data_IF_889520556727
#
_entry.id   IF_889520556727
#
_cell.length_a   1.000
_cell.length_b   1.000
_cell.length_c   1.000
_cell.angle_alpha   90.00
_cell.angle_beta   90.00
_cell.angle_gamma   90.00
#
_symmetry.space_group_name_H-M   'P 1'
#
loop_
_entity.id
_entity.type
_entity.pdbx_description
1 polymer ?
#
# COMPACT_ATOMS: atom_id res chain seq x y z
N UNK A 1 -14.67 7.24 48.11
CA UNK A 1 -15.42 6.55 46.75
C UNK A 1 -15.21 7.25 45.43
N UNK A 2 -13.91 7.06 44.82
CA UNK A 2 -13.72 7.65 43.60
C UNK A 2 -14.19 7.52 42.34
N UNK A 3 -14.01 8.43 41.48
CA UNK A 3 -14.45 8.64 40.20
C UNK A 3 -13.88 7.66 39.29
N UNK A 4 -14.75 6.18 38.76
CA UNK A 4 -14.10 5.12 37.74
C UNK A 4 -13.27 5.79 36.10
N UNK A 5 -12.10 5.28 35.95
CA UNK A 5 -12.01 6.06 34.79
C UNK A 5 -12.16 4.75 33.68
N UNK A 6 -12.69 5.20 32.53
CA UNK A 6 -12.92 4.18 31.29
C UNK A 6 -12.16 3.28 30.60
N UNK A 7 -12.19 2.03 30.57
CA UNK A 7 -11.04 1.22 30.00
C UNK A 7 -10.86 1.65 28.58
N UNK A 8 -9.55 1.40 28.53
CA UNK A 8 -8.85 1.95 27.11
C UNK A 8 -9.04 1.26 25.54
N UNK A 9 -9.32 1.71 24.71
CA UNK A 9 -9.28 1.47 23.26
C UNK A 9 -8.07 0.37 23.42
N UNK A 10 -8.26 -0.90 22.84
CA UNK A 10 -8.08 -1.94 22.37
C UNK A 10 -7.89 -2.02 21.30
N UNK A 11 -6.94 -1.74 20.57
CA UNK A 11 -6.29 -1.66 19.60
C UNK A 11 -6.99 -2.72 18.37
N UNK A 12 -7.52 -2.14 17.04
CA UNK A 12 -7.80 -3.23 16.56
C UNK A 12 -6.83 -3.98 15.85
N UNK A 13 -6.63 -4.94 16.46
CA UNK A 13 -5.57 -6.17 15.90
C UNK A 13 -6.38 -6.26 14.44
N UNK A 14 -5.45 -5.55 13.44
CA UNK A 14 -5.68 -5.95 11.99
C UNK A 14 -5.46 -7.24 11.76
N UNK A 15 -5.86 -8.21 11.52
CA UNK A 15 -5.74 -9.47 11.18
C UNK A 15 -4.42 -9.82 10.20
N UNK A 16 -3.50 -10.76 10.40
CA UNK A 16 -2.73 -10.77 10.07
C UNK A 16 -2.36 -10.44 8.68
N UNK A 17 -1.74 -9.96 8.15
CA UNK A 17 -1.43 -10.00 6.48
C UNK A 17 -1.21 -11.65 6.72
N UNK A 18 -1.33 -12.50 5.39
CA UNK A 18 -0.83 -13.69 5.27
C UNK A 18 0.78 -13.38 5.09
N UNK A 19 1.24 -14.82 5.47
CA UNK A 19 2.83 -13.95 5.53
C UNK A 19 3.03 -13.76 3.59
N UNK A 20 4.90 -13.11 3.75
CA UNK A 20 5.28 -12.20 2.39
C UNK A 20 5.80 -13.31 1.96
N UNK A 21 4.79 -14.21 1.27
CA UNK A 21 5.34 -15.31 0.11
C UNK A 21 5.82 -14.56 -0.99
N UNK A 22 7.38 -14.88 -0.68
CA UNK A 22 8.14 -14.48 -2.00
C UNK A 22 7.83 -15.20 -3.10
N UNK A 23 7.01 -14.68 -4.25
CA UNK A 23 5.88 -14.99 -5.33
C UNK A 23 6.99 -15.54 -6.97
N UNK A 24 8.55 -14.68 -6.47
CA UNK A 24 9.52 -14.67 -7.30
C UNK A 24 9.98 -15.95 -7.21
N UNK A 25 10.51 -16.11 -6.02
CA UNK A 25 11.17 -17.38 -5.24
C UNK A 25 10.60 -18.81 -6.08
N UNK A 26 9.07 -18.14 -5.85
CA UNK A 26 8.24 -19.75 -5.90
C UNK A 26 8.15 -19.94 -7.50
N UNK A 27 8.19 -19.05 -8.24
CA UNK A 27 7.98 -19.19 -9.76
C UNK A 27 9.26 -19.79 -10.09
N UNK A 28 10.25 -18.84 -9.77
CA UNK A 28 11.70 -19.55 -9.72
C UNK A 28 11.48 -21.13 -9.69
N UNK A 29 11.23 -21.43 -8.57
CA UNK A 29 11.33 -23.15 -8.42
C UNK A 29 10.56 -23.64 -9.22
N UNK A 30 9.18 -23.47 -9.28
CA UNK A 30 8.13 -24.48 -10.57
C UNK A 30 8.61 -24.13 -11.91
N UNK A 31 9.31 -23.30 -12.35
CA UNK A 31 10.07 -23.47 -13.67
C UNK A 31 11.44 -24.15 -13.29
N UNK A 32 11.62 -24.35 -12.78
CA UNK A 32 12.88 -25.36 -12.35
C UNK A 32 12.84 -26.79 -12.05
N UNK A 33 10.96 -27.10 -12.14
CA UNK A 33 10.43 -28.43 -12.47
C UNK A 33 9.98 -28.84 -10.49
N UNK A 34 9.74 -27.78 -9.98
CA UNK A 34 9.20 -28.36 -8.14
C UNK A 34 7.75 -27.68 -8.71
N UNK A 35 7.17 -28.32 -8.86
CA UNK A 35 5.68 -28.57 -9.16
C UNK A 35 4.67 -27.98 -7.61
N UNK A 36 5.69 -28.65 -6.62
CA UNK A 36 5.36 -28.49 -4.85
C UNK A 36 5.43 -26.49 -4.65
N UNK A 37 6.07 -26.01 -5.22
CA UNK A 37 6.64 -24.93 -5.34
C UNK A 37 5.38 -23.98 -5.62
N UNK A 38 3.96 -24.54 -6.83
CA UNK A 38 3.28 -23.71 -7.10
C UNK A 38 2.10 -23.66 -6.26
N UNK A 39 1.67 -24.72 -5.83
CA UNK A 39 0.38 -24.81 -4.27
C UNK A 39 0.41 -23.89 -3.74
N UNK A 40 1.08 -23.09 -3.21
CA UNK A 40 1.30 -21.72 -1.96
C UNK A 40 0.89 -20.21 -3.09
N UNK A 41 1.18 -20.64 -4.31
CA UNK A 41 0.43 -19.46 -5.58
C UNK A 41 -0.80 -19.64 -5.61
N UNK A 42 -1.39 -20.77 -5.67
CA UNK A 42 -2.57 -21.42 -6.25
C UNK A 42 -3.77 -20.88 -4.53
N UNK A 43 -3.36 -21.04 -3.31
CA UNK A 43 -3.87 -21.36 -2.21
C UNK A 43 -4.01 -19.79 -2.59
N UNK A 44 -3.01 -18.70 -2.59
CA UNK A 44 -3.03 -17.33 -2.71
C UNK A 44 -4.08 -16.39 -3.52
N UNK A 45 -4.05 -17.41 -4.55
CA UNK A 45 -4.84 -16.83 -5.82
C UNK A 45 -5.95 -16.99 -5.96
N UNK A 46 -6.22 -18.27 -5.23
CA UNK A 46 -7.75 -19.60 -5.95
C UNK A 46 -9.02 -18.81 -5.32
N UNK A 47 -9.26 -17.89 -4.32
CA UNK A 47 -10.64 -17.39 -4.35
C UNK A 47 -10.79 -15.74 -5.36
N UNK A 48 -9.69 -14.82 -5.27
CA UNK A 48 -9.50 -13.95 -6.44
C UNK A 48 -9.49 -14.59 -7.81
N UNK A 49 -9.31 -15.83 -8.26
CA UNK A 49 -9.34 -16.39 -9.85
C UNK A 49 -10.79 -16.78 -9.45
N UNK A 50 -11.38 -17.51 -8.84
CA UNK A 50 -12.81 -17.94 -8.52
C UNK A 50 -13.86 -17.06 -8.55
N UNK A 51 -13.98 -15.97 -7.89
CA UNK A 51 -14.49 -14.77 -7.85
C UNK A 51 -14.70 -14.12 -9.19
N UNK A 52 -13.26 -13.76 -10.27
CA UNK A 52 -13.68 -13.55 -11.50
C UNK A 52 -14.08 -14.16 -12.19
N UNK A 53 -13.96 -15.38 -12.28
CA UNK A 53 -14.14 -16.53 -13.34
C UNK A 53 -16.34 -16.75 -12.96
N UNK A 54 -16.55 -16.64 -11.63
CA UNK A 54 -17.96 -16.16 -11.25
C UNK A 54 -18.64 -15.23 -11.81
N UNK A 55 -17.69 -13.69 -12.02
CA UNK A 55 -18.51 -12.74 -12.37
C UNK A 55 -18.37 -12.48 -13.68
N UNK A 56 -17.88 -13.65 -14.78
CA UNK A 56 -18.12 -13.77 -16.12
C UNK A 56 -19.37 -14.83 -16.44
N UNK A 57 -19.32 -16.34 -15.38
CA UNK A 57 -20.33 -17.38 -16.24
C UNK A 57 -21.72 -16.84 -15.23
N UNK A 58 -21.46 -16.58 -13.72
CA UNK A 58 -23.02 -16.39 -13.34
C UNK A 58 -23.38 -17.84 -12.77
N UNK A 59 -22.41 -19.35 -12.83
CA UNK A 59 -22.16 -20.26 -12.33
C UNK A 59 -21.59 -20.60 -11.18
N UNK A 60 -21.93 -21.56 -10.55
CA UNK A 60 -20.89 -21.51 -9.27
C UNK A 60 -19.90 -22.84 -9.54
N UNK A 61 -20.56 -23.68 -10.27
CA UNK A 61 -19.95 -25.12 -10.74
C UNK A 61 -18.87 -24.83 -12.18
N UNK A 62 -19.24 -23.82 -12.96
CA UNK A 62 -18.29 -23.66 -14.02
C UNK A 62 -17.01 -22.97 -13.56
N UNK A 63 -17.07 -21.74 -12.41
CA UNK A 63 -16.36 -20.44 -12.14
C UNK A 63 -15.67 -21.64 -11.35
N UNK A 64 -15.41 -22.73 -10.70
CA UNK A 64 -14.68 -23.23 -10.27
C UNK A 64 -14.19 -23.87 -10.81
N UNK A 65 -14.58 -24.56 -12.04
CA UNK A 65 -14.02 -25.64 -13.50
C UNK A 65 -13.26 -24.75 -13.89
N UNK A 66 -13.66 -23.57 -14.48
CA UNK A 66 -12.73 -22.16 -15.37
C UNK A 66 -11.59 -22.18 -14.21
N UNK A 67 -11.75 -22.00 -12.87
CA UNK A 67 -10.60 -21.33 -11.56
C UNK A 67 -9.62 -22.43 -11.90
N UNK A 68 -9.91 -23.50 -12.14
CA UNK A 68 -8.94 -24.94 -11.83
C UNK A 68 -8.10 -24.61 -13.29
N UNK A 69 -9.09 -24.98 -14.02
CA UNK A 69 -8.46 -24.83 -16.01
C UNK A 69 -7.48 -24.22 -15.87
N UNK A 70 -7.89 -22.42 -15.72
CA UNK A 70 -6.81 -21.28 -15.49
C UNK A 70 -5.68 -21.77 -14.48
N UNK A 71 -5.33 -22.38 -13.31
CA UNK A 71 -4.72 -22.64 -12.75
C UNK A 71 -3.55 -24.33 -13.43
N UNK A 72 -4.31 -24.64 -13.85
CA UNK A 72 -3.78 -25.63 -14.99
C UNK A 72 -3.11 -25.29 -15.88
N UNK A 73 -3.69 -24.48 -16.88
CA UNK A 73 -2.79 -23.62 -17.82
C UNK A 73 -1.82 -22.51 -17.23
N UNK A 74 -2.30 -21.84 -16.51
CA UNK A 74 -1.03 -21.00 -15.82
C UNK A 74 -0.07 -22.09 -15.62
N UNK A 75 0.28 -22.79 -15.03
CA UNK A 75 1.59 -24.09 -14.34
C UNK A 75 1.96 -24.53 -15.54
N UNK A 76 1.35 -25.02 -16.89
CA UNK A 76 1.92 -25.27 -18.20
C UNK A 76 2.31 -24.18 -18.69
N UNK A 77 1.85 -23.49 -18.67
CA UNK A 77 2.76 -21.81 -19.10
C UNK A 77 3.26 -21.03 -18.51
N UNK A 78 4.11 -21.42 -17.00
CA UNK A 78 4.57 -20.65 -15.96
C UNK A 78 6.12 -20.15 -16.69
N UNK A 79 6.51 -21.15 -17.53
CA UNK A 79 7.54 -21.15 -18.04
C UNK A 79 8.04 -20.12 -19.02
N UNK A 80 6.94 -19.34 -19.75
CA UNK A 80 6.52 -18.32 -20.51
C UNK A 80 6.58 -16.94 -19.73
N UNK A 81 6.15 -16.87 -18.27
CA UNK A 81 5.92 -15.52 -17.99
C UNK A 81 7.50 -15.35 -17.33
N UNK A 82 7.37 -13.97 -18.60
CA UNK A 82 8.93 -13.67 -18.74
C UNK A 82 8.59 -12.37 -17.39
N UNK A 83 8.24 -12.38 -15.99
CA UNK A 83 8.12 -11.26 -15.23
C UNK A 83 8.05 -9.79 -15.51
N UNK A 84 7.01 -9.75 -16.95
CA UNK A 84 7.38 -8.48 -17.42
C UNK A 84 5.58 -7.40 -16.58
N UNK A 85 5.04 -8.01 -15.92
CA UNK A 85 4.22 -8.09 -15.19
C UNK A 85 3.90 -8.83 -13.76
N UNK A 86 3.07 -8.13 -12.91
CA UNK A 86 2.58 -8.65 -12.10
C UNK A 86 2.30 -10.07 -11.99
N UNK A 87 2.93 -11.41 -11.52
CA UNK A 87 1.98 -12.80 -11.78
C UNK A 87 0.46 -12.61 -12.03
N UNK A 88 -0.26 -12.05 -10.68
CA UNK A 88 -1.37 -12.37 -10.87
C UNK A 88 -2.57 -11.42 -11.96
N UNK A 89 -1.73 -10.39 -12.15
CA UNK A 89 -1.76 -9.62 -13.52
C UNK A 89 -2.14 -10.88 -15.01
N UNK A 90 -0.09 -11.84 -15.03
CA UNK A 90 -0.91 -12.50 -15.78
C UNK A 90 -1.74 -13.36 -15.58
N UNK A 91 -1.75 -14.12 -14.93
CA UNK A 91 -3.20 -15.26 -14.28
C UNK A 91 -4.37 -14.26 -14.14
N UNK A 92 -4.68 -13.50 -13.83
CA UNK A 92 -6.38 -12.79 -14.33
C UNK A 92 -6.33 -13.07 -15.96
N UNK A 93 -5.33 -12.53 -16.46
CA UNK A 93 -5.64 -13.00 -18.24
C UNK A 93 -5.78 -14.29 -18.94
N UNK A 94 -5.60 -15.30 -17.93
CA UNK A 94 -5.71 -16.19 -18.62
C UNK A 94 -6.91 -16.82 -17.83
N UNK A 95 -7.73 -16.38 -16.65
CA UNK A 95 -8.80 -17.00 -15.88
C UNK A 95 -10.16 -16.03 -16.90
N UNK A 96 -9.74 -14.74 -17.39
CA UNK A 96 -10.82 -13.87 -18.54
C UNK A 96 -10.75 -14.87 -19.80
N UNK A 97 -9.71 -15.02 -20.14
CA UNK A 97 -9.80 -15.71 -21.34
C UNK A 97 -10.67 -17.21 -21.29
N UNK A 98 -10.25 -18.11 -20.48
CA UNK A 98 -10.95 -19.33 -20.09
C UNK A 98 -12.41 -19.00 -19.73
N UNK A 99 -12.83 -17.96 -18.89
CA UNK A 99 -14.54 -17.77 -19.07
C UNK A 99 -15.17 -17.14 -19.66
N UNK A 100 -14.84 -16.38 -20.89
CA UNK A 100 -14.77 -15.73 -21.51
C UNK A 100 -15.32 -16.73 -22.94
N UNK A 101 -14.46 -17.83 -23.38
CA UNK A 101 -14.47 -18.81 -23.69
C UNK A 101 -15.54 -19.88 -23.65
N UNK A 102 -15.62 -20.02 -22.35
CA UNK A 102 -16.64 -21.20 -21.64
C UNK A 102 -18.09 -20.03 -22.08
N UNK A 103 -18.20 -19.22 -21.07
CA UNK A 103 -19.51 -18.40 -21.48
C UNK A 103 -19.85 -18.57 -22.87
N UNK A 104 -18.83 -18.09 -24.02
CA UNK A 104 -19.10 -18.29 -25.45
C UNK A 104 -19.52 -19.85 -26.10
N UNK A 105 -19.35 -20.43 -25.40
CA UNK A 105 -20.05 -21.79 -25.78
C UNK A 105 -21.06 -22.36 -24.86
N UNK A 106 -21.14 -21.71 -24.10
CA UNK A 106 -22.67 -21.69 -23.41
C UNK A 106 -23.63 -21.20 -24.42
N UNK A 107 -23.39 -19.87 -25.02
CA UNK A 107 -24.09 -18.68 -25.89
C UNK A 107 -24.42 -19.78 -27.34
N UNK A 108 -23.12 -20.79 -27.34
CA UNK A 108 -23.56 -21.78 -28.72
C UNK A 108 -24.38 -23.00 -28.43
N UNK A 109 -24.34 -23.75 -26.78
CA UNK A 109 -24.82 -24.50 -26.58
C UNK A 109 -26.50 -23.92 -26.35
N UNK A 110 -26.98 -22.93 -25.81
CA UNK A 110 -28.30 -22.23 -25.32
C UNK A 110 -28.85 -21.99 -26.64
N UNK A 111 -28.33 -21.39 -28.15
CA UNK A 111 -28.98 -21.47 -29.06
C UNK A 111 -29.21 -22.82 -29.83
N UNK A 112 -28.32 -24.00 -29.16
CA UNK A 112 -28.81 -25.19 -30.05
C UNK A 112 -29.95 -26.15 -29.02
N UNK A 113 -30.15 -25.98 -28.02
CA UNK A 113 -30.83 -26.73 -26.98
C UNK A 113 -31.78 -25.97 -25.81
N UNK A 114 -31.85 -25.00 -25.82
CA UNK A 114 -32.00 -23.69 -24.90
C UNK A 114 -31.48 -23.47 -23.74
N UNK A 115 -31.73 -22.18 -23.16
CA UNK A 115 -31.21 -21.52 -21.79
C UNK A 115 -31.54 -22.42 -20.54
N UNK A 116 -30.61 -23.09 -19.95
CA UNK A 116 -30.32 -23.17 -18.52
C UNK A 116 -30.10 -22.04 -17.92
N UNK A 117 -31.15 -22.07 -16.71
CA UNK A 117 -30.68 -20.53 -15.46
C UNK A 117 -30.62 -21.72 -14.41
N UNK A 118 -29.48 -21.95 -14.05
CA UNK A 118 -29.17 -22.17 -12.63
C UNK A 118 -29.20 -20.72 -11.88
N UNK A 119 -30.19 -20.99 -10.80
CA UNK A 119 -30.32 -20.19 -9.81
C UNK A 119 -28.96 -20.01 -8.70
N UNK A 120 -28.35 -19.60 -7.76
CA UNK A 120 -27.89 -19.67 -6.57
C UNK A 120 -27.26 -18.76 -5.89
N UNK A 121 -27.16 -18.71 -4.93
CA UNK A 121 -26.69 -17.38 -4.00
C UNK A 121 -25.54 -18.07 -2.94
N UNK A 122 -24.76 -17.37 -3.66
CA UNK A 122 -23.37 -16.81 -2.26
C UNK A 122 -22.36 -16.31 -2.27
N UNK A 123 -22.46 -14.74 -2.35
CA UNK A 123 -21.64 -13.90 -2.21
C UNK A 123 -21.16 -13.52 -0.47
N UNK A 124 -22.11 -14.27 0.15
CA UNK A 124 -21.61 -13.75 1.66
C UNK A 124 -19.89 -13.82 2.22
N UNK A 125 -19.32 -14.05 1.84
CA UNK A 125 -18.47 -14.63 2.77
C UNK A 125 -16.47 -13.92 2.19
N UNK A 126 -17.19 -13.31 1.48
CA UNK A 126 -15.86 -12.50 0.78
C UNK A 126 -15.12 -11.32 1.23
N UNK A 127 -16.34 -10.64 2.45
CA UNK A 127 -15.73 -9.26 3.28
C UNK A 127 -15.54 -9.46 4.76
N UNK A 128 -14.51 -9.02 5.19
CA UNK A 128 -14.70 -9.19 6.74
C UNK A 128 -15.38 -8.10 6.92
N UNK A 129 -16.73 -8.44 8.26
CA UNK A 129 -17.60 -7.88 8.61
C UNK A 129 -16.79 -7.33 10.16
N UNK A 130 -16.18 -6.10 9.63
CA UNK A 130 -15.92 -5.03 11.28
C UNK A 130 -17.36 -5.24 12.16
N UNK A 131 -17.01 -6.06 13.10
CA UNK A 131 -18.50 -6.00 13.95
C UNK A 131 -19.67 -5.07 14.51
N UNK A 132 -21.04 -5.40 14.19
CA UNK A 132 -21.77 -4.39 14.81
C UNK A 132 -23.09 -4.70 15.34
N UNK A 133 -24.19 -4.08 15.93
CA UNK A 133 -24.96 -4.53 16.35
C UNK A 133 -25.96 -5.04 15.44
N UNK A 134 -27.11 -5.80 16.08
CA UNK A 134 -27.84 -6.56 14.63
C UNK A 134 -28.59 -6.07 13.62
N UNK A 135 -29.10 -4.49 14.03
CA UNK A 135 -29.74 -3.60 13.37
C UNK A 135 -28.82 -3.28 11.89
N UNK A 136 -27.48 -2.96 12.55
CA UNK A 136 -26.26 -2.89 11.57
C UNK A 136 -26.00 -3.78 10.59
N UNK A 137 -25.93 -4.83 11.16
CA UNK A 137 -25.47 -6.37 10.34
C UNK A 137 -26.77 -6.59 9.04
N UNK A 138 -28.19 -5.93 9.71
CA UNK A 138 -29.24 -7.01 8.92
C UNK A 138 -28.92 -4.98 7.52
N UNK A 139 -28.96 -3.90 8.13
CA UNK A 139 -28.56 -2.63 7.02
C UNK A 139 -27.03 -3.15 5.98
N UNK A 140 -26.44 -3.69 6.70
CA UNK A 140 -25.03 -4.19 5.78
C UNK A 140 -25.63 -5.30 4.85
N UNK A 141 -26.68 -6.49 4.97
CA UNK A 141 -26.66 -7.52 4.41
C UNK A 141 -27.58 -7.00 3.05
N UNK A 142 -28.73 -5.97 3.71
CA UNK A 142 -29.38 -5.23 2.17
C UNK A 142 -28.56 -4.32 1.44
N UNK A 143 -27.74 -4.14 2.16
CA UNK A 143 -26.46 -2.87 0.92
C UNK A 143 -25.93 -4.17 0.16
N UNK A 144 -25.30 -4.87 0.88
CA UNK A 144 -24.35 -5.72 0.05
C UNK A 144 -25.25 -6.94 -1.08
N UNK A 145 -26.79 -7.12 -0.61
CA UNK A 145 -27.40 -8.13 -1.45
C UNK A 145 -28.06 -6.54 -2.66
N UNK A 146 -28.22 -5.57 -2.08
CA UNK A 146 -28.32 -4.55 -3.36
C UNK A 146 -27.13 -4.05 -4.30
N UNK A 147 -25.98 -4.20 -4.05
CA UNK A 147 -24.58 -3.97 -4.36
C UNK A 147 -24.76 -5.33 -5.62
N UNK A 148 -24.74 -6.48 -4.73
CA UNK A 148 -24.84 -7.77 -5.88
C UNK A 148 -25.67 -8.28 -6.94
N UNK A 149 -27.02 -7.52 -6.95
CA UNK A 149 -28.18 -7.41 -7.88
C UNK A 149 -27.96 -6.18 -8.89
N UNK A 150 -27.12 -5.17 -8.50
CA UNK A 150 -26.64 -4.25 -9.64
C UNK A 150 -25.89 -4.56 -10.07
N UNK A 151 -24.81 -5.45 -9.45
CA UNK A 151 -23.75 -6.20 -10.11
C UNK A 151 -24.14 -7.10 -11.04
N UNK A 152 -24.97 -7.67 -10.61
CA UNK A 152 -25.34 -9.24 -11.50
C UNK A 152 -26.10 -8.57 -12.65
N UNK A 153 -26.69 -7.32 -12.34
CA UNK A 153 -27.76 -6.77 -13.96
C UNK A 153 -26.78 -6.43 -15.06
N UNK A 154 -25.00 -6.24 -15.00
CA UNK A 154 -24.43 -5.67 -15.35
C UNK A 154 -23.94 -6.88 -17.03
N UNK A 155 -23.97 -6.08 -18.26
CA UNK A 155 -22.99 -7.59 -19.10
C UNK A 155 -21.47 -7.66 -18.26
N UNK A 156 -21.27 -9.08 -18.75
CA UNK A 156 -20.04 -9.70 -18.07
C UNK A 156 -19.07 -8.79 -18.63
N UNK A 157 -18.52 -8.17 -19.63
CA UNK A 157 -17.25 -7.47 -19.71
C UNK A 157 -17.72 -6.23 -19.24
N UNK A 158 -18.42 -5.59 -18.34
CA UNK A 158 -18.85 -4.31 -17.45
C UNK A 158 -18.82 -4.93 -16.03
N UNK A 159 -18.89 -6.04 -15.94
CA UNK A 159 -18.61 -6.46 -14.27
C UNK A 159 -17.28 -6.61 -14.39
N UNK A 160 -16.86 -7.38 -15.45
CA UNK A 160 -14.84 -7.77 -15.24
C UNK A 160 -14.52 -6.38 -14.89
N UNK A 161 -14.61 -5.43 -15.89
CA UNK A 161 -13.48 -4.23 -15.69
C UNK A 161 -13.83 -3.32 -14.32
N UNK A 162 -15.28 -4.18 -13.80
CA UNK A 162 -15.54 -2.77 -12.43
C UNK A 162 -14.48 -4.25 -11.12
N UNK A 163 -14.10 -5.18 -11.32
CA UNK A 163 -14.02 -6.07 -10.71
C UNK A 163 -12.56 -6.46 -10.36
N UNK A 164 -11.77 -6.09 -11.72
CA UNK A 164 -10.23 -5.82 -12.00
C UNK A 164 -9.71 -4.03 -11.40
N UNK A 165 -10.81 -3.51 -11.39
CA UNK A 165 -10.41 -1.92 -11.43
C UNK A 165 -10.68 -2.00 -9.46
N UNK A 166 -11.96 -1.85 -9.02
CA UNK A 166 -13.10 -1.57 -7.84
C UNK A 166 -12.76 -2.74 -6.89
N UNK A 167 -12.20 -3.89 -6.93
CA UNK A 167 -12.12 -4.55 -5.98
C UNK A 167 -10.80 -5.70 -6.43
N UNK A 168 -10.29 -5.78 -7.16
CA UNK A 168 -8.45 -5.88 -7.22
C UNK A 168 -7.73 -5.21 -6.94
N UNK A 169 -8.18 -3.57 -7.23
CA UNK A 169 -7.17 -2.54 -7.54
C UNK A 169 -6.32 -1.98 -8.51
N UNK A 170 -6.68 -3.24 -9.62
CA UNK A 170 -5.57 -3.14 -11.09
C UNK A 170 -5.49 -1.72 -11.37
N UNK A 171 -4.25 -1.27 -12.15
CA UNK A 171 -3.82 0.10 -12.57
C UNK A 171 -4.45 -0.47 -14.22
N UNK A 172 -5.05 0.79 -14.79
CA UNK A 172 -5.57 1.07 -16.28
C UNK A 172 -4.81 0.16 -16.97
N UNK A 173 -3.59 0.41 -17.17
CA UNK A 173 -2.55 -0.62 -17.89
C UNK A 173 -2.70 -1.85 -17.85
N UNK A 174 -2.80 -2.78 -16.07
CA UNK A 174 -2.55 -4.05 -15.92
C UNK A 174 -3.98 -4.09 -16.41
N UNK A 175 -4.98 -4.07 -16.20
CA UNK A 175 -6.34 -4.11 -17.06
C UNK A 175 -6.50 -3.70 -18.32
N UNK A 176 -5.46 -3.14 -18.82
CA UNK A 176 -5.53 -3.63 -20.30
C UNK A 176 -4.88 -4.40 -21.05
N UNK A 177 -3.32 -4.72 -20.27
CA UNK A 177 -3.45 -6.18 -20.48
C UNK A 177 -3.71 -7.42 -20.08
N UNK A 178 -4.76 -7.57 -19.16
CA UNK A 178 -5.38 -8.45 -18.52
C UNK A 178 -6.44 -8.95 -19.45
N UNK A 179 -7.46 -7.55 -19.96
CA UNK A 179 -8.41 -7.79 -21.04
C UNK A 179 -8.06 -7.54 -22.57
N UNK A 180 -6.59 -7.69 -22.64
CA UNK A 180 -5.98 -7.79 -24.19
C UNK A 180 -6.69 -6.58 -25.04
N UNK A 181 -6.82 -5.67 -24.66
CA UNK A 181 -7.24 -3.95 -25.24
C UNK A 181 -6.63 -2.44 -24.97
N UNK A 182 -6.82 -1.61 -25.64
CA UNK A 182 -6.30 -0.10 -25.51
C UNK A 182 -6.19 0.15 -24.53
N UNK A 183 -5.21 1.37 -23.60
CA UNK A 183 -5.77 1.91 -22.22
C UNK A 183 -7.10 2.79 -22.31
N UNK A 184 -7.21 3.48 -23.63
CA UNK A 184 -7.86 4.60 -23.73
C UNK A 184 -9.72 3.35 -23.64
N UNK A 185 -10.09 2.41 -24.03
CA UNK A 185 -10.92 1.22 -24.10
C UNK A 185 -11.30 1.17 -22.69
N UNK A 186 -9.93 1.24 -21.77
CA UNK A 186 -10.17 0.63 -20.09
C UNK A 186 -11.31 1.84 -20.15
N UNK A 187 -10.56 2.60 -19.87
CA UNK A 187 -11.19 4.30 -19.69
C UNK A 187 -12.63 4.30 -19.91
N UNK A 188 -12.57 4.11 -21.08
CA UNK A 188 -14.34 4.25 -21.96
C UNK A 188 -15.05 3.33 -21.35
N UNK A 189 -14.77 1.93 -21.07
CA UNK A 189 -15.29 0.67 -20.78
C UNK A 189 -15.76 0.96 -19.02
N UNK A 190 -14.69 1.11 -18.32
CA UNK A 190 -15.11 1.96 -17.15
C UNK A 190 -16.03 2.65 -17.00
N UNK A 191 -15.79 3.72 -17.30
CA UNK A 191 -16.86 4.96 -17.13
C UNK A 191 -18.43 4.60 -17.90
N UNK A 192 -18.48 4.24 -18.61
CA UNK A 192 -19.60 3.31 -19.16
C UNK A 192 -20.48 2.52 -18.23
N UNK A 193 -19.31 1.11 -17.90
CA UNK A 193 -19.57 0.23 -16.67
C UNK A 193 -20.09 0.84 -15.31
N UNK A 194 -19.39 1.73 -14.63
CA UNK A 194 -19.90 2.91 -13.70
C UNK A 194 -20.73 3.50 -13.63
N UNK A 195 -20.82 3.91 -14.84
CA UNK A 195 -22.07 5.04 -15.33
C UNK A 195 -23.38 3.75 -14.93
N UNK A 196 -23.71 2.84 -15.36
CA UNK A 196 -24.33 1.54 -15.49
C UNK A 196 -25.11 1.34 -13.97
N UNK A 197 -23.47 0.73 -13.40
CA UNK A 197 -23.70 0.30 -11.96
C UNK A 197 -24.34 1.74 -11.07
N UNK A 198 -24.14 2.86 -11.25
CA UNK A 198 -24.70 4.16 -10.95
C UNK A 198 -26.20 4.14 -10.54
N UNK A 199 -26.81 3.56 -11.86
CA UNK A 199 -27.79 3.96 -11.93
C UNK A 199 -28.88 2.79 -11.46
N UNK A 200 -28.27 1.27 -11.60
CA UNK A 200 -29.23 0.09 -10.71
C UNK A 200 -29.21 0.69 -9.52
N UNK A 201 -27.77 1.16 -9.07
CA UNK A 201 -27.58 1.44 -7.36
C UNK A 201 -28.74 2.12 -6.58
N UNK A 202 -29.20 3.26 -7.45
CA UNK A 202 -30.05 4.32 -6.78
C UNK A 202 -29.38 5.70 -6.50
N UNK A 203 -29.90 6.62 -6.06
CA UNK A 203 -29.23 7.94 -5.58
C UNK A 203 -28.06 7.85 -4.30
N UNK A 204 -28.62 6.90 -3.31
CA UNK A 204 -28.14 7.18 -1.94
C UNK A 204 -27.04 6.13 -2.10
N UNK A 205 -27.05 5.00 -2.96
CA UNK A 205 -25.97 4.39 -2.83
C UNK A 205 -24.95 4.67 -3.80
N UNK A 206 -24.50 5.38 -4.93
CA UNK A 206 -24.22 6.19 -5.74
C UNK A 206 -23.32 6.72 -5.28
N UNK A 207 -23.03 7.16 -3.62
CA UNK A 207 -22.57 8.16 -3.15
C UNK A 207 -21.09 7.30 -2.75
N UNK A 208 -21.02 5.90 -2.22
CA UNK A 208 -20.12 5.32 -2.11
C UNK A 208 -18.89 4.80 -2.76
N UNK A 209 -19.59 4.75 -4.25
CA UNK A 209 -19.10 4.04 -5.52
C UNK A 209 -18.25 5.58 -6.64
N UNK A 210 -19.29 6.93 -5.84
CA UNK A 210 -18.59 7.77 -6.66
C UNK A 210 -17.52 8.45 -5.20
N UNK A 211 -17.90 8.40 -4.16
CA UNK A 211 -16.83 8.50 -3.32
C UNK A 211 -15.23 8.43 -3.75
N UNK A 212 -15.62 6.49 -3.77
CA UNK A 212 -14.03 5.75 -4.58
C UNK A 212 -13.61 6.92 -6.11
N UNK A 213 -14.76 7.31 -6.64
CA UNK A 213 -14.87 7.96 -7.64
C UNK A 213 -14.66 9.40 -7.97
N UNK A 214 -14.40 9.66 -6.55
CA UNK A 214 -14.56 11.37 -6.84
C UNK A 214 -13.42 11.85 -5.51
N UNK A 215 -12.91 10.89 -4.84
CA UNK A 215 -11.63 11.05 -4.82
C UNK A 215 -10.39 10.72 -5.69
N UNK A 216 -10.75 9.90 -6.49
CA UNK A 216 -9.63 9.55 -7.77
C UNK A 216 -10.43 10.68 -9.17
N UNK A 217 -11.32 11.31 -9.48
CA UNK A 217 -11.37 12.40 -10.70
C UNK A 217 -11.53 13.81 -9.75
N UNK A 218 -11.13 14.12 -8.69
CA UNK A 218 -10.77 15.28 -8.08
C UNK A 218 -9.51 15.34 -8.41
N UNK A 219 -8.09 14.63 -8.73
CA UNK A 219 -6.92 14.49 -8.87
C UNK A 219 -6.27 15.05 -7.68
N UNK A 220 -6.91 13.94 -6.37
CA UNK A 220 -5.89 14.51 -5.20
C UNK A 220 -5.26 13.21 -4.54
N UNK A 221 -4.70 12.48 -5.53
CA UNK A 221 -3.94 11.27 -5.48
C UNK A 221 -2.49 11.46 -6.98
N UNK A 222 -2.55 12.89 -6.83
CA UNK A 222 -1.06 12.78 -7.01
C UNK A 222 -0.06 11.85 -6.42
N UNK A 223 0.24 11.04 -7.00
CA UNK A 223 1.23 10.50 -6.28
C UNK A 223 2.67 10.81 -5.81
N UNK A 224 2.96 11.22 -5.02
CA UNK A 224 3.76 11.92 -4.23
C UNK A 224 4.99 11.57 -4.38
N UNK A 225 6.00 12.24 -5.32
CA UNK A 225 7.05 12.09 -5.06
C UNK A 225 7.71 11.45 -3.50
N UNK A 226 8.48 9.81 -3.46
CA UNK A 226 8.37 9.23 -2.52
C UNK A 226 10.27 9.70 -2.28
N UNK A 227 10.41 10.12 -1.24
CA UNK A 227 11.82 10.79 -1.23
C UNK A 227 12.39 10.14 0.40
N UNK A 228 13.60 9.89 -0.21
CA UNK A 228 14.60 9.43 1.16
C UNK A 228 15.43 10.42 1.88
N UNK A 229 14.79 10.46 2.96
CA UNK A 229 15.48 11.50 3.76
C UNK A 229 15.90 10.54 5.39
N UNK A 230 17.33 11.34 5.87
CA UNK A 230 17.60 10.95 7.09
C UNK A 230 17.87 12.33 8.31
N UNK A 231 17.66 11.74 9.25
CA UNK A 231 17.93 12.68 10.29
C UNK A 231 19.10 11.81 11.06
N UNK A 232 20.05 12.93 11.48
CA UNK A 232 21.26 12.68 12.53
C UNK A 232 20.50 13.61 13.97
N UNK A 233 20.41 12.78 14.96
CA UNK A 233 20.77 13.47 16.38
C UNK A 233 21.87 12.96 16.92
N UNK A 234 22.83 14.78 17.20
CA UNK A 234 23.60 14.51 17.80
C UNK A 234 23.81 15.27 18.85
N UNK A 235 24.44 14.70 20.24
CA UNK A 235 25.09 15.56 21.29
C UNK A 235 26.33 16.19 20.97
N UNK A 236 26.69 17.84 20.99
CA UNK A 236 27.61 18.77 20.66
C UNK A 236 27.75 18.73 22.15
N UNK A 237 29.12 18.50 22.71
CA UNK A 237 29.55 18.49 23.98
C UNK A 237 31.18 19.24 24.18
N UNK A 238 31.53 20.71 25.14
CA UNK A 238 33.11 20.81 25.02
C UNK A 238 33.28 20.35 25.54
N UNK A 239 34.70 19.44 25.76
CA UNK A 239 34.37 18.33 26.64
C UNK A 239 34.77 18.19 27.82
N UNK A 240 34.13 17.40 28.45
CA UNK A 240 34.64 17.12 29.88
C UNK A 240 35.20 15.02 29.57
N UNK A 241 36.41 15.11 30.23
CA UNK A 241 36.43 13.81 29.84
C UNK A 241 35.91 13.06 30.93
N UNK A 242 34.95 12.10 31.04
CA UNK A 242 34.68 10.54 31.59
C UNK A 242 33.98 11.19 32.90
N UNK A 243 32.31 10.92 32.72
CA UNK A 243 32.27 9.25 33.67
C UNK A 243 31.05 8.12 32.66
N UNK A 244 31.74 7.23 32.29
CA UNK A 244 30.77 5.87 32.57
C UNK A 244 29.91 5.85 33.61
N UNK A 245 28.47 6.19 32.71
CA UNK A 245 27.66 5.19 33.86
C UNK A 245 26.62 4.46 32.83
N UNK A 246 27.09 2.94 32.67
CA UNK A 246 26.40 1.98 33.01
C UNK A 246 25.14 2.01 32.39
N UNK A 247 24.82 0.97 31.40
CA UNK A 247 23.42 0.42 31.27
C UNK A 247 22.38 1.00 30.04
N UNK A 248 23.15 0.69 28.28
CA UNK A 248 22.00 0.62 27.16
C UNK A 248 22.95 -0.56 26.63
N UNK A 249 22.18 -1.35 26.22
CA UNK A 249 22.28 -2.68 25.50
C UNK A 249 23.08 -2.02 23.92
N UNK A 250 24.34 -2.83 24.20
CA UNK A 250 25.26 -2.91 23.45
C UNK A 250 24.59 -2.99 21.78
N UNK A 251 24.76 -1.74 20.85
CA UNK A 251 23.98 -1.71 19.43
C UNK A 251 24.90 -2.34 18.81
N UNK A 252 25.24 -3.16 17.36
CA UNK A 252 25.57 -3.67 16.56
C UNK A 252 26.74 -2.73 16.29
N UNK A 253 28.32 -2.90 16.01
CA UNK A 253 29.14 -1.83 15.55
C UNK A 253 28.97 -1.79 14.31
N UNK A 254 27.92 -0.33 13.47
CA UNK A 254 28.03 -0.17 12.44
C UNK A 254 28.99 0.57 11.84
N UNK A 255 29.71 0.16 10.68
CA UNK A 255 30.54 0.77 9.94
C UNK A 255 31.51 2.32 10.01
N UNK A 256 32.26 2.58 10.39
CA UNK A 256 32.61 4.17 10.39
C UNK A 256 32.57 5.02 9.25
N UNK A 257 31.19 5.65 10.09
CA UNK A 257 30.59 6.84 9.41
C UNK A 257 31.24 8.07 8.40
N UNK A 258 32.04 7.79 7.38
CA UNK A 258 32.89 8.35 6.70
C UNK A 258 32.56 9.70 6.31
N UNK A 259 30.92 9.54 6.05
CA UNK A 259 29.93 11.16 5.79
C UNK A 259 29.91 11.66 7.00
N UNK A 260 29.98 11.34 8.27
CA UNK A 260 29.79 12.33 9.50
C UNK A 260 31.31 13.04 9.90
N UNK A 261 32.52 12.14 9.20
CA UNK A 261 33.62 12.44 9.29
C UNK A 261 34.13 13.66 8.28
N UNK A 262 33.36 14.00 7.36
CA UNK A 262 33.67 15.06 6.64
C UNK A 262 32.81 16.28 6.89
N UNK A 263 32.07 16.05 7.78
CA UNK A 263 31.10 17.56 8.32
C UNK A 263 31.74 18.07 9.44
N UNK A 264 32.19 16.80 10.26
CA UNK A 264 32.51 17.51 11.72
C UNK A 264 33.41 18.94 11.74
N UNK A 265 34.42 18.74 10.79
CA UNK A 265 35.14 20.11 10.99
C UNK A 265 34.44 21.38 10.31
N UNK A 266 33.34 21.13 9.52
CA UNK A 266 32.36 22.63 9.39
C UNK A 266 31.38 22.67 10.77
N UNK A 267 31.12 21.77 11.28
CA UNK A 267 30.21 21.88 12.97
C UNK A 267 31.22 22.21 13.72
N UNK A 268 32.32 21.96 14.00
CA UNK A 268 33.40 22.68 14.97
C UNK A 268 33.52 24.08 15.10
N UNK A 269 33.34 24.44 13.58
CA UNK A 269 33.57 25.59 12.72
C UNK A 269 32.30 26.63 13.24
N UNK A 270 31.28 25.99 12.94
CA UNK A 270 29.78 26.79 13.35
C UNK A 270 29.61 26.84 14.84
N UNK A 271 30.15 25.89 15.64
CA UNK A 271 29.12 25.67 17.11
C UNK A 271 30.27 25.73 17.68
N UNK A 272 31.38 25.80 17.36
CA UNK A 272 32.66 25.61 18.56
C UNK A 272 32.83 24.53 19.59
N UNK A 273 32.16 23.37 19.26
CA UNK A 273 32.30 22.08 20.18
C UNK A 273 33.56 21.28 19.86
N UNK A 274 33.61 20.64 20.70
CA UNK A 274 34.95 19.58 20.33
C UNK A 274 34.71 18.11 19.96
N UNK A 275 33.32 17.66 21.01
CA UNK A 275 32.89 16.10 20.93
C UNK A 275 31.54 16.47 20.51
N UNK A 276 31.13 15.10 19.66
CA UNK A 276 29.66 15.42 18.85
C UNK A 276 29.42 13.67 18.69
N UNK A 277 28.53 13.42 19.75
CA UNK A 277 28.27 12.08 19.71
C UNK A 277 26.61 11.76 19.10
N UNK A 278 26.78 10.75 18.37
CA UNK A 278 25.30 10.40 18.05
C UNK A 278 24.15 9.38 18.98
N UNK A 279 23.14 10.63 18.79
CA UNK A 279 22.39 9.75 19.74
C UNK A 279 21.45 8.77 19.28
N UNK A 280 21.11 9.10 17.52
CA UNK A 280 19.77 8.38 17.18
C UNK A 280 20.42 9.06 15.80
N UNK A 281 20.12 7.91 14.63
CA UNK A 281 19.83 8.06 13.05
C UNK A 281 18.91 6.92 12.59
N UNK A 282 18.16 7.97 12.08
CA UNK A 282 16.79 7.27 10.91
C UNK A 282 16.61 7.77 9.61
N UNK A 283 16.53 6.50 8.84
CA UNK A 283 16.45 6.61 7.51
C UNK A 283 15.06 6.66 7.29
N UNK A 284 14.41 7.43 6.45
CA UNK A 284 12.54 7.44 6.03
C UNK A 284 12.34 7.02 4.88
N UNK A 285 12.10 6.52 4.23
CA UNK A 285 11.11 6.71 2.98
C UNK A 285 9.79 7.16 2.73
N UNK A 286 9.20 8.37 2.35
CA UNK A 286 7.93 8.39 2.34
C UNK A 286 7.19 9.36 1.42
N UNK A 287 6.27 9.76 1.43
CA UNK A 287 5.86 10.70 0.13
C UNK A 287 5.99 12.22 1.00
N UNK A 288 6.36 12.91 -0.29
CA UNK A 288 6.49 14.38 0.04
C UNK A 288 5.32 14.87 0.57
N UNK A 289 5.29 15.73 1.38
CA UNK A 289 4.32 16.38 2.56
C UNK A 289 3.54 15.79 3.24
N UNK A 290 4.35 14.41 4.05
CA UNK A 290 3.88 13.09 4.71
C UNK A 290 4.86 13.66 6.04
N UNK A 291 4.00 14.20 7.25
CA UNK A 291 4.83 14.67 8.37
C UNK A 291 5.26 13.57 9.27
N UNK A 292 6.92 13.53 9.59
CA UNK A 292 7.06 12.61 10.14
C UNK A 292 7.83 12.71 11.59
N UNK A 293 7.96 11.90 12.49
CA UNK A 293 8.15 12.59 14.10
C UNK A 293 9.14 11.18 14.23
N UNK A 294 10.24 12.23 15.08
CA UNK A 294 11.22 11.01 15.65
C UNK A 294 11.38 11.62 17.14
N UNK A 295 11.24 10.67 18.00
CA UNK A 295 11.87 11.00 19.36
C UNK A 295 13.02 12.09 19.66
N UNK A 296 12.87 12.67 20.56
CA UNK A 296 15.04 13.47 20.46
C UNK A 296 15.00 13.63 22.19
N UNK A 297 16.31 13.13 22.75
CA UNK A 297 16.22 13.40 24.06
C UNK A 297 15.47 14.28 25.14
N UNK A 298 14.98 14.37 25.91
CA UNK A 298 14.55 15.31 26.67
C UNK A 298 13.23 15.72 26.85
N UNK A 299 12.54 14.59 26.47
CA UNK A 299 11.08 14.83 25.96
C UNK A 299 10.32 15.42 25.06
N UNK A 300 11.13 15.13 23.84
CA UNK A 300 11.03 16.25 22.49
C UNK A 300 10.65 15.40 21.58
N UNK A 301 10.04 15.99 20.71
CA UNK A 301 9.69 15.76 19.37
C UNK A 301 10.27 16.65 18.27
N UNK A 302 10.54 15.65 17.70
CA UNK A 302 11.29 16.32 15.85
C UNK A 302 10.08 15.78 14.86
N UNK A 303 9.51 16.93 14.51
CA UNK A 303 8.81 16.84 13.16
C UNK A 303 9.37 17.27 12.09
N UNK A 304 9.25 16.33 10.96
CA UNK A 304 9.99 16.64 9.73
C UNK A 304 8.94 16.47 8.68
N UNK A 305 8.61 17.13 8.14
CA UNK A 305 7.52 17.56 6.59
C UNK A 305 8.75 17.98 5.68
N UNK A 306 9.01 17.53 4.16
CA UNK A 306 9.67 17.72 3.01
C UNK A 306 8.41 18.20 2.60
N UNK A 307 8.51 19.42 1.96
CA UNK A 307 7.30 20.06 1.50
C UNK A 307 7.76 20.09 0.13
N UNK A 308 8.67 20.61 -0.65
CA UNK A 308 9.17 20.27 -2.12
C UNK A 308 10.09 20.13 -2.51
N UNK A 309 10.40 19.72 -3.96
CA UNK A 309 11.76 19.19 -4.20
C UNK A 309 11.45 20.90 -5.16
N UNK A 310 13.23 20.69 -4.90
CA UNK A 310 14.12 21.83 -6.29
C UNK A 310 15.23 21.40 -6.43
N UNK A 311 14.78 20.45 -8.10
CA UNK A 311 16.18 20.07 -8.59
C UNK A 311 16.44 18.49 -7.50
N UNK A 312 17.94 18.58 -7.26
CA UNK A 312 18.44 17.26 -6.78
C UNK A 312 18.14 17.89 -5.04
N UNK A 313 17.56 19.00 -4.63
CA UNK A 313 17.47 19.31 -3.69
C UNK A 313 16.02 19.24 -2.91
N UNK A 314 15.79 19.33 -1.34
CA UNK A 314 14.06 18.83 -1.34
C UNK A 314 14.28 19.77 0.52
N UNK A 315 13.05 21.19 0.01
CA UNK A 315 12.80 21.72 1.43
C UNK A 315 11.88 20.95 2.56
N UNK A 316 12.12 21.33 3.31
CA UNK A 316 11.67 20.27 4.38
C UNK A 316 11.36 21.77 5.77
N UNK A 317 10.11 21.28 6.20
CA UNK A 317 9.68 22.11 6.94
C UNK A 317 10.06 21.23 8.86
N UNK A 318 10.46 21.84 9.60
CA UNK A 318 11.31 21.51 10.96
C UNK A 318 10.69 21.88 11.99
N UNK A 319 9.86 21.06 13.01
CA UNK A 319 9.75 21.28 14.49
C UNK A 319 10.20 20.73 14.85
N UNK A 320 11.09 21.16 16.60
CA UNK A 320 10.96 20.51 17.43
C UNK A 320 10.16 20.80 18.63
N UNK A 321 9.54 20.21 19.02
CA UNK A 321 8.85 20.32 20.66
C UNK A 321 8.89 19.95 21.73
N UNK A 322 8.92 20.10 22.69
CA UNK A 322 8.58 19.18 24.25
C UNK A 322 7.16 20.05 24.68
N UNK A 323 6.87 18.11 24.71
CA UNK A 323 5.39 18.29 25.24
C UNK A 323 4.77 19.04 24.08
N UNK A 324 3.77 20.07 24.11
CA UNK A 324 3.10 20.69 22.90
C UNK A 324 3.73 22.06 22.80
N UNK A 325 4.71 22.72 23.72
CA UNK A 325 5.44 23.56 23.09
C UNK A 325 6.55 23.89 22.15
N UNK A 326 6.79 24.65 20.94
CA UNK A 326 7.34 24.33 20.01
C UNK A 326 9.20 25.06 20.60
N UNK A 327 9.69 24.41 20.66
CA UNK A 327 10.97 25.55 21.04
C UNK A 327 11.74 25.37 19.53
N UNK A 328 11.62 24.89 18.48
CA UNK A 328 12.40 25.39 17.78
C UNK A 328 11.27 25.54 16.25
N UNK A 329 11.38 25.95 14.80
CA UNK A 329 10.97 25.85 13.55
C UNK A 329 11.76 26.56 12.82
N UNK A 330 11.78 25.69 11.39
CA UNK A 330 13.02 25.87 10.37
C UNK A 330 12.10 25.46 9.05
N UNK A 331 12.68 26.16 8.06
CA UNK A 331 12.54 26.06 6.82
C UNK A 331 13.73 25.52 6.37
N UNK A 332 14.36 24.38 6.33
CA UNK A 332 15.44 23.86 5.46
C UNK A 332 15.87 23.69 3.90
N UNK A 333 16.82 23.72 3.49
CA UNK A 333 16.80 23.10 2.43
C UNK A 333 18.22 21.71 2.08
N UNK A 334 17.61 20.65 1.82
CA UNK A 334 18.56 19.51 1.77
C UNK A 334 18.99 18.77 0.58
N UNK A 335 20.56 18.60 0.87
CA UNK A 335 20.64 17.52 -1.06
C UNK A 335 21.89 16.25 -0.52
N UNK A 336 21.32 15.58 -1.72
CA UNK A 336 22.38 14.76 -1.88
C UNK A 336 24.27 15.13 -1.54
N UNK A 337 24.92 14.82 -0.40
CA UNK A 337 25.99 15.42 0.01
C UNK A 337 26.07 17.04 0.14
N UNK A 338 25.05 17.35 0.69
CA UNK A 338 25.10 19.04 1.28
C UNK A 338 23.84 18.62 2.45
N UNK A 339 24.25 18.38 3.59
CA UNK A 339 23.22 18.26 4.58
C UNK A 339 22.65 19.70 5.26
N UNK A 340 21.53 19.86 5.69
CA UNK A 340 21.28 20.65 6.41
C UNK A 340 21.75 20.88 7.93
N UNK A 341 22.16 21.63 8.41
CA UNK A 341 22.35 21.59 10.31
C UNK A 341 21.98 22.21 10.83
N UNK A 342 20.74 21.75 12.05
CA UNK A 342 20.44 22.51 12.43
C UNK A 342 20.66 22.13 14.32
N UNK A 343 21.24 23.84 15.16
CA UNK A 343 21.49 23.71 16.35
C UNK A 343 20.21 23.81 16.99
N UNK A 344 20.28 22.71 18.07
CA UNK A 344 19.25 22.81 18.77
C UNK A 344 19.29 23.47 20.36
N UNK A 345 17.86 22.92 21.01
CA UNK A 345 18.23 23.03 22.78
C UNK A 345 19.52 23.07 23.35
N UNK A 346 19.26 23.06 24.40
CA UNK A 346 20.45 22.63 25.40
C UNK A 346 20.09 21.29 25.85
N UNK A 347 21.21 20.48 25.72
CA UNK A 347 21.08 18.91 26.54
C UNK A 347 22.42 18.27 27.02
N UNK A 348 21.92 17.68 28.17
CA UNK A 348 23.34 17.17 28.74
C UNK A 348 24.14 18.51 29.19
N UNK A 349 25.80 18.25 29.33
CA UNK A 349 26.46 19.60 28.78
C UNK A 349 26.78 20.54 27.88
N UNK A 350 25.90 19.99 27.04
CA UNK A 350 26.05 20.31 25.44
C UNK A 350 24.65 21.01 24.85
N UNK A 351 24.69 20.92 23.80
CA UNK A 351 23.41 21.40 22.92
C UNK A 351 23.06 20.10 22.01
N UNK A 352 22.04 19.81 21.35
CA UNK A 352 21.44 18.94 20.48
C UNK A 352 21.87 19.38 18.91
N UNK A 353 22.51 18.70 18.04
CA UNK A 353 22.53 19.46 16.52
C UNK A 353 21.77 17.99 15.79
N UNK A 354 20.81 18.63 14.95
CA UNK A 354 20.33 17.92 14.13
C UNK A 354 20.97 18.08 12.33
N UNK A 355 20.80 16.55 12.06
CA UNK A 355 21.54 17.06 10.71
C UNK A 355 20.47 15.99 9.59
N UNK A 356 20.27 16.60 8.57
CA UNK A 356 18.97 16.46 7.62
C UNK A 356 19.98 16.11 6.16
N UNK A 357 19.35 15.10 5.69
CA UNK A 357 19.86 14.97 4.26
C UNK A 357 18.84 14.28 3.78
N UNK A 358 18.72 14.70 2.23
CA UNK A 358 17.42 14.12 1.50
C UNK A 358 18.34 13.43 0.61
N UNK A 359 17.38 12.61 -0.10
CA UNK A 359 18.07 11.82 -1.42
C UNK A 359 17.13 11.39 -2.09
N UNK A 360 16.53 12.47 -3.26
CA UNK A 360 15.12 12.66 -3.89
C UNK A 360 15.23 11.69 -4.85
N UNK A 361 15.89 11.02 -5.29
CA UNK A 361 15.81 9.62 -6.02
C UNK A 361 15.91 8.27 -5.11
N UNK A 362 14.83 7.41 -5.75
CA UNK A 362 14.81 6.13 -5.30
C UNK A 362 16.25 5.55 -5.34
#
# INVERSE_FOLDING_TARGET
>A
MGPETPPGSTGTAGAPAPPDIDERALIQRCIAGDAAAFEPLVEKYRQRVWRLAFQVLHDREEAWDVAQEAFVRAFHSLSSFRGQSAFYTWLFRITVNVATDRHRQRGAQARAFGPERVSEEEWARTTPDPGGGPEQQAARKEQRERIRSALDALPPKARAIIMLSDVEGLSYREIAEVLNCPIGTVMSRLHNARKRLKSLLGPMLALIVAFGLTLMLAGVVQAQPVIRFGVRILEASTGSKGTASTSAPKAPEVEPDERLRKIIPRLQTLFRYTDYTTLDRQRVEGPLGTQQRFAVPGERWLEVTPDQMQGKSVRMKVRLLRGEHPEMNANILAAPGAPAVLGGPPYGNGVLIIILWANPNP
#
